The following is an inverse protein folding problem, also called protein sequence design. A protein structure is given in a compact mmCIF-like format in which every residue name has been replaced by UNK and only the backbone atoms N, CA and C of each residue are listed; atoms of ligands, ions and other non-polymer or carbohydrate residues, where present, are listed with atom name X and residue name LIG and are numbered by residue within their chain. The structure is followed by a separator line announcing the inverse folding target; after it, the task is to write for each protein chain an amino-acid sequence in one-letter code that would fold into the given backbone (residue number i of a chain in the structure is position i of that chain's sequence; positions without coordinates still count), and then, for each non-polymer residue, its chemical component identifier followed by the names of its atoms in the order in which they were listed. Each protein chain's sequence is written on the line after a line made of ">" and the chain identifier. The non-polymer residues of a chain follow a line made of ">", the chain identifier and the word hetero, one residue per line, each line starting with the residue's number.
data_IF_797401393469
#
_entry.id   IF_797401393469
#
_cell.length_a   1.000
_cell.length_b   1.000
_cell.length_c   1.000
_cell.angle_alpha   90.00
_cell.angle_beta   90.00
_cell.angle_gamma   90.00
#
_symmetry.space_group_name_H-M   'P 1'
#
loop_
_entity.id
_entity.type
_entity.pdbx_description
1 polymer ?
#
# COMPACT_ATOMS: atom_id res chain seq x y z
N UNK A 1 -1.74 -7.87 11.89
CA UNK A 1 -1.40 -6.55 12.77
C UNK A 1 -0.39 -5.73 11.84
N UNK A 2 0.87 -6.44 11.35
CA UNK A 2 1.92 -5.63 10.35
C UNK A 2 1.16 -5.23 8.77
N UNK A 3 -0.28 -6.05 8.37
CA UNK A 3 -0.30 -5.51 6.93
C UNK A 3 -1.33 -4.35 7.17
N UNK A 4 -2.02 -4.48 8.57
CA UNK A 4 -2.88 -2.97 8.74
C UNK A 4 -2.26 -1.49 8.70
N UNK A 5 -0.82 -2.09 8.83
CA UNK A 5 -0.02 -0.68 9.12
C UNK A 5 0.50 -0.35 7.80
N UNK A 6 0.26 -0.96 6.54
CA UNK A 6 0.39 -0.15 4.78
C UNK A 6 -1.02 -0.13 4.42
N UNK A 7 -2.06 -0.50 5.04
CA UNK A 7 -3.25 0.34 4.34
C UNK A 7 -3.63 1.18 5.54
N UNK A 8 -3.99 2.66 4.91
CA UNK A 8 -4.29 3.03 5.53
C UNK A 8 -3.20 4.71 6.61
N UNK A 9 -2.08 4.57 6.34
CA UNK A 9 -1.09 5.72 6.30
C UNK A 9 -0.69 6.16 5.22
N UNK A 10 -1.38 7.39 4.71
CA UNK A 10 -0.27 8.16 3.71
C UNK A 10 1.35 8.79 4.22
N UNK A 11 1.91 7.72 5.32
CA UNK A 11 2.83 7.96 6.28
C UNK A 11 4.05 7.24 5.78
N UNK A 12 4.14 5.91 5.13
CA UNK A 12 5.07 5.36 4.74
C UNK A 12 5.97 5.25 3.57
N UNK A 13 5.68 6.24 2.76
CA UNK A 13 6.30 5.74 1.35
C UNK A 13 6.84 7.30 0.61
N UNK A 14 6.26 8.41 1.00
CA UNK A 14 6.98 9.46 -0.25
C UNK A 14 7.52 10.58 0.68
N UNK A 15 7.51 11.22 1.81
CA UNK A 15 7.77 12.40 2.55
C UNK A 15 9.39 11.90 2.87
N UNK A 16 10.07 11.91 2.19
CA UNK A 16 11.53 12.66 3.04
C UNK A 16 11.20 12.91 4.79
N UNK A 17 11.74 12.43 5.19
CA UNK A 17 12.30 12.16 7.05
C UNK A 17 13.02 13.88 7.19
N UNK A 18 11.92 14.83 6.93
CA UNK A 18 11.12 15.81 7.98
C UNK A 18 10.83 15.70 9.27
N UNK A 19 11.41 15.52 10.34
CA UNK A 19 10.43 15.07 11.33
C UNK A 19 9.06 16.37 11.28
N UNK A 20 8.20 15.34 11.48
CA UNK A 20 6.43 16.38 11.83
C UNK A 20 6.89 17.30 13.22
N UNK A 21 7.32 17.81 12.53
CA UNK A 21 7.06 19.20 13.61
C UNK A 21 5.63 19.82 13.64
N UNK A 22 5.43 19.07 14.91
CA UNK A 22 3.73 19.77 15.30
C UNK A 22 4.23 21.17 15.57
N UNK A 23 3.60 21.95 14.84
CA UNK A 23 3.67 23.45 15.14
C UNK A 23 2.37 23.92 16.06
N UNK A 24 2.84 24.05 17.42
CA UNK A 24 2.07 24.42 18.50
C UNK A 24 1.94 25.72 18.06
N UNK A 25 2.15 26.39 17.59
CA UNK A 25 0.94 27.63 16.59
C UNK A 25 -0.16 27.78 16.70
N UNK A 26 -0.71 27.41 17.37
CA UNK A 26 -2.67 27.50 16.87
C UNK A 26 -2.77 29.05 16.98
N UNK A 27 -2.72 29.92 15.87
CA UNK A 27 -3.27 30.95 15.31
C UNK A 27 -4.67 31.08 15.76
N UNK A 28 -5.44 32.10 16.21
CA UNK A 28 -6.74 32.70 16.27
C UNK A 28 -7.36 31.56 15.62
N UNK A 29 -8.16 30.37 14.85
CA UNK A 29 -9.52 29.71 14.14
C UNK A 29 -9.72 30.76 13.64
N UNK A 30 -10.30 32.00 14.20
CA UNK A 30 -11.04 33.06 13.38
C UNK A 30 -10.65 34.21 12.65
N UNK A 31 -8.94 33.73 12.34
CA UNK A 31 -8.70 35.06 11.11
C UNK A 31 -8.55 34.74 9.65
N UNK A 32 -9.21 33.86 9.29
CA UNK A 32 -9.75 33.55 8.16
C UNK A 32 -11.11 33.09 7.43
N UNK A 33 -11.64 33.31 8.66
CA UNK A 33 -13.00 33.22 8.77
C UNK A 33 -13.78 34.71 7.57
N UNK A 34 -13.79 34.49 6.35
CA UNK A 34 -14.00 35.74 5.65
C UNK A 34 -15.40 35.59 5.33
N UNK A 35 -16.43 35.82 6.58
CA UNK A 35 -17.83 36.02 5.96
C UNK A 35 -18.22 37.44 5.42
N UNK A 36 -18.42 37.91 4.14
CA UNK A 36 -18.79 38.51 4.03
C UNK A 36 -20.45 38.74 4.37
N UNK A 37 -21.03 39.53 5.81
CA UNK A 37 -22.19 39.72 5.78
C UNK A 37 -22.44 41.07 6.49
N UNK A 38 -23.69 42.23 5.16
CA UNK A 38 -23.66 43.44 6.06
C UNK A 38 -23.69 43.24 7.01
N UNK A 39 -23.18 43.87 7.21
CA UNK A 39 -22.92 44.53 8.98
C UNK A 39 -23.14 45.14 9.91
N UNK A 40 -24.29 45.55 8.82
CA UNK A 40 -24.89 46.86 9.66
C UNK A 40 -26.66 46.62 10.28
N UNK A 41 -27.15 45.24 9.98
CA UNK A 41 -28.28 44.80 10.38
C UNK A 41 -28.42 43.49 11.04
N UNK A 42 -27.20 43.05 11.55
CA UNK A 42 -27.27 41.64 12.00
C UNK A 42 -26.15 41.59 13.44
N UNK A 43 -26.60 41.46 14.65
CA UNK A 43 -26.12 41.62 15.87
C UNK A 43 -25.59 40.01 16.39
N UNK A 44 -24.74 39.30 15.90
CA UNK A 44 -24.46 38.02 16.73
C UNK A 44 -23.63 38.13 17.52
N UNK A 45 -24.23 36.85 18.13
CA UNK A 45 -24.48 36.39 19.63
C UNK A 45 -22.57 35.64 20.09
N UNK A 46 -22.10 35.08 20.93
CA UNK A 46 -21.20 34.21 21.00
C UNK A 46 -21.73 33.41 20.18
N UNK A 47 -20.08 32.47 19.83
CA UNK A 47 -19.86 31.20 19.02
C UNK A 47 -20.01 29.95 20.11
N UNK A 48 -20.95 29.69 20.05
CA UNK A 48 -21.43 27.92 20.77
C UNK A 48 -20.66 26.65 19.73
N UNK A 49 -20.09 25.73 20.66
CA UNK A 49 -19.58 24.93 19.74
C UNK A 49 -21.30 24.13 19.69
N UNK A 50 -21.01 23.72 18.39
CA UNK A 50 -22.44 22.93 17.99
C UNK A 50 -21.88 21.30 17.90
N UNK A 51 -20.43 20.77 17.53
CA UNK A 51 -19.88 19.57 17.25
C UNK A 51 -18.46 20.41 17.58
N UNK A 52 -18.03 19.39 18.60
CA UNK A 52 -16.69 19.43 19.12
C UNK A 52 -15.69 18.56 17.78
N UNK A 53 -14.57 19.25 17.27
CA UNK A 53 -13.79 18.61 16.78
C UNK A 53 -12.85 17.42 17.24
N UNK A 54 -12.90 16.12 16.29
CA UNK A 54 -12.50 15.23 17.02
C UNK A 54 -10.97 15.24 16.00
N UNK A 55 -9.89 13.68 16.53
CA UNK A 55 -8.46 14.03 15.70
C UNK A 55 -8.61 13.91 14.30
N UNK A 56 -9.69 13.71 13.57
CA UNK A 56 -9.51 13.74 12.26
C UNK A 56 -10.61 14.24 11.79
N UNK A 57 -11.54 14.28 12.34
CA UNK A 57 -13.37 14.92 11.84
C UNK A 57 -12.97 16.30 12.49
N UNK A 58 -13.33 17.35 11.71
CA UNK A 58 -13.54 18.73 11.77
C UNK A 58 -14.84 19.12 13.08
N UNK A 59 -14.94 20.19 13.96
CA UNK A 59 -15.81 20.43 14.20
C UNK A 59 -16.78 21.25 13.81
N UNK A 60 -17.71 22.15 14.23
CA UNK A 60 -18.81 22.86 13.68
C UNK A 60 -19.17 24.07 15.15
N UNK A 61 -18.93 25.30 14.87
CA UNK A 61 -19.52 25.98 16.04
C UNK A 61 -20.41 27.29 14.92
N UNK A 62 -21.66 27.49 16.32
CA UNK A 62 -22.86 28.21 15.38
C UNK A 62 -22.68 29.59 16.40
N UNK A 63 -23.50 30.57 15.78
CA UNK A 63 -23.93 31.88 16.45
C UNK A 63 -25.01 32.38 15.63
N UNK A 64 -26.05 32.53 16.56
CA UNK A 64 -27.45 33.07 15.90
C UNK A 64 -27.36 34.94 16.19
N UNK A 65 -28.25 35.44 15.49
CA UNK A 65 -28.39 37.08 15.60
C UNK A 65 -29.26 36.91 16.43
N UNK A 66 -28.88 37.93 17.91
CA UNK A 66 -28.70 38.65 18.51
C UNK A 66 -30.72 39.60 18.63
N UNK A 67 -31.05 40.38 17.28
CA UNK A 67 -32.00 41.55 16.83
C UNK A 67 -33.37 40.51 16.68
N UNK A 68 -32.94 39.32 16.61
CA UNK A 68 -34.63 38.44 17.16
C UNK A 68 -34.66 37.85 15.72
N UNK A 69 -34.11 38.14 14.40
CA UNK A 69 -34.33 37.71 12.72
C UNK A 69 -34.08 36.09 12.86
N UNK A 70 -33.75 35.61 13.76
CA UNK A 70 -33.54 34.02 13.78
C UNK A 70 -32.24 33.58 12.94
N UNK A 71 -31.35 34.19 12.25
CA UNK A 71 -30.33 33.80 11.41
C UNK A 71 -29.04 33.21 12.06
N UNK A 72 -28.42 32.01 11.45
CA UNK A 72 -27.09 31.76 11.93
C UNK A 72 -26.52 31.74 11.30
N UNK A 73 -24.99 31.83 11.92
CA UNK A 73 -23.71 31.64 11.24
C UNK A 73 -23.22 30.31 11.45
N UNK A 74 -22.11 29.46 10.53
CA UNK A 74 -21.83 28.42 11.85
C UNK A 74 -20.35 28.79 10.62
N UNK A 75 -19.28 28.04 11.33
CA UNK A 75 -18.14 27.86 11.04
C UNK A 75 -17.56 26.56 11.47
N UNK A 76 -16.29 26.07 10.37
CA UNK A 76 -15.87 24.76 10.82
C UNK A 76 -14.73 25.03 11.91
N UNK A 77 -14.42 24.32 12.48
CA UNK A 77 -13.13 24.63 13.45
C UNK A 77 -12.42 23.19 13.25
N UNK A 78 -10.98 23.19 12.42
CA UNK A 78 -10.12 22.24 12.13
C UNK A 78 -9.80 21.19 12.63
N UNK A 79 -9.99 20.09 12.43
CA UNK A 79 -9.79 18.76 13.37
C UNK A 79 -7.95 18.86 14.35
N UNK A 80 -8.05 18.43 15.22
CA UNK A 80 -7.42 18.56 16.12
C UNK A 80 -5.86 18.07 16.33
N UNK A 81 -6.30 17.08 14.95
CA UNK A 81 -4.98 15.96 14.56
C UNK A 81 -4.98 14.70 15.85
N UNK A 82 -3.99 13.82 15.85
CA UNK A 82 -3.88 13.08 16.60
C UNK A 82 -2.13 13.35 17.80
N UNK A 83 -2.81 12.92 19.09
CA UNK A 83 -1.73 13.49 20.71
C UNK A 83 -1.03 11.95 20.84
N UNK A 84 0.25 11.76 19.59
CA UNK A 84 0.58 10.38 20.19
C UNK A 84 2.05 10.24 21.18
N UNK A 85 1.67 9.39 21.68
CA UNK A 85 2.78 9.12 22.59
C UNK A 85 3.68 8.35 22.31
N UNK A 86 5.06 8.30 23.61
CA UNK A 86 6.35 8.40 23.04
C UNK A 86 6.54 6.72 21.74
N UNK A 87 5.80 6.12 22.02
CA UNK A 87 5.45 4.98 21.05
C UNK A 87 6.05 3.50 21.83
N UNK A 88 6.08 2.23 21.47
CA UNK A 88 6.22 1.12 22.21
C UNK A 88 6.77 0.32 20.96
N UNK A 89 8.46 0.00 21.18
CA UNK A 89 9.11 -0.44 20.16
C UNK A 89 8.71 -2.45 19.75
N UNK A 90 7.90 -2.18 18.78
CA UNK A 90 7.37 -3.69 18.45
C UNK A 90 8.32 -4.46 17.87
N UNK A 91 9.34 -4.06 16.62
CA UNK A 91 10.32 -4.53 16.19
C UNK A 91 11.39 -3.46 16.22
N UNK A 92 12.91 -4.29 16.49
CA UNK A 92 13.96 -3.49 16.52
C UNK A 92 14.28 -3.72 14.77
N UNK A 93 15.18 -2.46 13.98
CA UNK A 93 15.66 -2.92 13.11
C UNK A 93 16.80 -4.30 13.32
N UNK A 94 16.40 -4.56 12.55
CA UNK A 94 18.24 -5.86 11.99
C UNK A 94 18.34 -6.34 10.82
N UNK A 95 19.37 -5.48 10.61
CA UNK A 95 20.39 -6.19 9.04
C UNK A 95 19.64 -5.43 8.21
N UNK A 96 18.86 -5.66 7.09
CA UNK A 96 18.19 -4.82 6.07
C UNK A 96 16.80 -4.85 6.16
N UNK A 97 16.28 -4.99 7.45
CA UNK A 97 14.88 -5.31 8.39
C UNK A 97 14.54 -4.18 8.79
N UNK A 98 13.80 -3.17 8.89
CA UNK A 98 13.15 -1.86 9.18
C UNK A 98 13.00 -2.68 10.74
N UNK A 99 12.68 -1.67 11.82
CA UNK A 99 12.15 -1.59 13.02
C UNK A 99 10.25 -0.55 12.99
N UNK A 100 9.87 -1.17 13.70
CA UNK A 100 8.65 -0.71 13.94
C UNK A 100 8.27 -0.25 15.73
N UNK A 101 7.92 0.82 15.41
CA UNK A 101 7.52 1.48 16.94
C UNK A 101 5.84 1.65 16.93
N UNK A 102 4.97 1.31 17.35
CA UNK A 102 3.52 1.44 17.70
C UNK A 102 3.27 2.43 18.93
N UNK A 103 2.17 3.63 18.19
CA UNK A 103 1.88 4.64 18.90
C UNK A 103 0.42 4.65 19.28
N UNK A 104 0.34 5.27 20.17
CA UNK A 104 -1.02 5.52 20.40
C UNK A 104 -1.75 6.93 21.16
N UNK A 105 -2.86 7.42 20.43
CA UNK A 105 -3.32 8.84 20.42
C UNK A 105 -4.18 8.98 21.95
N UNK A 106 -3.40 9.84 22.84
CA UNK A 106 -4.05 10.27 23.78
C UNK A 106 -5.25 10.48 24.32
N UNK A 107 -6.06 11.39 22.58
CA UNK A 107 -7.10 11.51 22.59
C UNK A 107 -8.20 11.06 22.12
N UNK A 108 -7.90 9.85 20.93
CA UNK A 108 -9.04 8.73 20.19
C UNK A 108 -8.98 7.33 20.81
N UNK A 109 -7.13 7.28 21.32
CA UNK A 109 -7.29 6.09 21.75
C UNK A 109 -6.87 5.33 20.21
N UNK A 110 -6.58 5.37 19.09
CA UNK A 110 -6.38 5.19 17.85
C UNK A 110 -4.79 5.01 18.03
N UNK A 111 -4.58 3.61 16.95
CA UNK A 111 -3.09 3.30 16.81
C UNK A 111 -2.37 4.37 15.84
N UNK A 112 -1.08 4.52 15.59
CA UNK A 112 -0.07 4.48 14.33
C UNK A 112 1.33 3.88 14.68
N UNK A 113 1.79 3.84 13.49
CA UNK A 113 3.16 3.03 13.55
C UNK A 113 4.15 4.31 13.17
N UNK A 114 5.08 4.19 13.35
CA UNK A 114 6.53 4.41 12.87
C UNK A 114 7.47 3.64 12.21
N UNK A 115 7.95 3.70 11.10
CA UNK A 115 9.12 2.72 10.38
C UNK A 115 10.03 3.33 10.65
N UNK A 116 11.66 2.46 11.29
CA UNK A 116 12.67 3.21 11.90
C UNK A 116 13.45 2.36 10.81
N UNK A 117 14.52 3.58 10.01
CA UNK A 117 15.42 2.54 9.11
C UNK A 117 16.34 1.57 9.53
N UNK A 118 16.55 0.30 8.42
CA UNK A 118 17.12 -0.55 8.67
C UNK A 118 18.88 0.00 8.73
N UNK A 119 19.23 -1.15 9.98
CA UNK A 119 21.01 -1.11 9.88
C UNK A 119 21.79 -1.07 8.39
N UNK A 120 21.11 -1.86 7.45
CA UNK A 120 21.97 -1.55 6.33
C UNK A 120 20.63 -1.81 5.10
N UNK A 121 20.96 -0.79 4.04
CA UNK A 121 20.58 -0.79 3.01
C UNK A 121 20.41 -1.61 1.98
N UNK A 122 19.70 -2.10 1.13
CA UNK A 122 19.56 -3.15 0.52
C UNK A 122 20.99 -3.09 -0.66
N UNK A 123 21.62 -1.97 -1.34
CA UNK A 123 22.54 -1.98 -2.02
C UNK A 123 23.81 -2.58 -0.93
N UNK A 124 24.18 -2.29 -0.06
CA UNK A 124 25.27 -2.42 0.89
C UNK A 124 25.28 -4.14 1.61
N UNK A 125 23.25 -4.71 1.76
CA UNK A 125 23.59 -5.51 1.37
C UNK A 125 23.64 -6.58 0.54
N UNK A 126 23.33 -6.69 -0.69
CA UNK A 126 23.49 -6.72 -2.33
C UNK A 126 24.50 -6.48 -2.77
N UNK A 127 25.55 -7.21 -3.37
CA UNK A 127 26.50 -6.44 -3.97
C UNK A 127 25.72 -6.29 -5.70
N UNK A 128 24.83 -6.33 -6.09
CA UNK A 128 23.83 -6.49 -7.21
C UNK A 128 23.15 -5.78 -7.38
N UNK A 129 22.69 -4.92 -6.31
CA UNK A 129 21.74 -3.83 -6.71
C UNK A 129 22.36 -2.53 -6.07
N UNK A 130 22.10 -1.92 -7.37
CA UNK A 130 23.09 -0.72 -7.31
C UNK A 130 21.60 0.94 -6.89
N UNK A 131 21.96 1.38 -6.15
CA UNK A 131 20.32 2.41 -5.67
C UNK A 131 20.28 3.26 -6.86
N UNK A 132 21.27 3.42 -8.27
CA UNK A 132 21.02 4.31 -9.00
C UNK A 132 19.68 3.44 -9.90
N UNK A 133 19.14 2.38 -9.86
CA UNK A 133 18.47 1.22 -10.68
C UNK A 133 17.16 1.65 -10.43
N UNK A 134 16.24 1.93 -11.31
CA UNK A 134 15.13 2.13 -11.83
C UNK A 134 13.97 1.29 -10.95
N UNK A 135 14.74 0.50 -10.02
CA UNK A 135 13.69 -0.50 -9.38
C UNK A 135 14.55 -0.76 -7.73
N UNK A 136 15.05 -0.03 -7.47
CA UNK A 136 15.96 -0.20 -6.39
C UNK A 136 14.74 0.81 -5.07
N UNK A 137 14.19 1.19 -5.49
CA UNK A 137 12.89 1.75 -4.33
C UNK A 137 12.14 0.78 -3.66
N UNK A 138 11.96 -0.21 -5.06
CA UNK A 138 11.07 -1.43 -5.10
C UNK A 138 11.74 -2.45 -4.28
N UNK A 139 12.93 -2.37 -4.18
CA UNK A 139 13.55 -3.73 -4.24
C UNK A 139 14.16 -3.34 -2.17
N UNK A 140 14.44 -2.57 -2.24
CA UNK A 140 14.52 -1.70 -0.48
C UNK A 140 13.34 -1.60 0.10
N UNK A 141 12.23 -1.41 -0.46
CA UNK A 141 10.77 -1.74 0.07
C UNK A 141 10.20 -3.20 0.43
N UNK A 142 10.86 -3.87 -0.33
CA UNK A 142 10.21 -5.37 -0.55
C UNK A 142 11.25 -6.43 0.52
N UNK A 143 12.63 -6.09 0.91
CA UNK A 143 14.26 -6.13 1.49
C UNK A 143 13.32 -5.85 2.90
N UNK A 144 13.57 -4.41 3.05
CA UNK A 144 13.33 -3.78 4.27
C UNK A 144 11.88 -4.41 4.15
N UNK A 145 10.75 -4.49 4.48
CA UNK A 145 9.62 -5.11 4.82
C UNK A 145 9.39 -6.67 4.99
N UNK A 146 10.59 -7.50 4.10
CA UNK A 146 10.65 -9.19 4.21
C UNK A 146 9.50 -9.58 3.50
N UNK A 147 9.27 -9.08 2.72
CA UNK A 147 8.38 -9.69 1.74
C UNK A 147 9.09 -10.31 0.70
N UNK A 148 10.61 -9.88 0.08
CA UNK A 148 11.48 -10.55 -0.61
C UNK A 148 12.82 -10.46 0.28
N UNK A 149 13.24 -11.58 -0.25
CA UNK A 149 15.29 -11.81 0.55
C UNK A 149 15.73 -11.71 -0.93
N UNK A 150 17.48 -11.97 -0.77
CA UNK A 150 18.18 -12.58 -1.46
C UNK A 150 17.88 -13.76 -1.78
N UNK A 151 18.78 -14.39 -3.14
CA UNK A 151 18.75 -15.64 -3.40
C UNK A 151 19.83 -15.92 -2.91
N UNK A 152 21.17 -15.10 -2.70
CA UNK A 152 21.98 -15.40 -1.52
C UNK A 152 21.88 -14.79 -0.69
N UNK A 153 23.00 -15.02 0.42
CA UNK A 153 23.43 -13.64 1.59
C UNK A 153 23.93 -12.32 0.96
N UNK A 154 24.68 -12.45 -0.36
CA UNK A 154 25.10 -11.25 -0.96
C UNK A 154 24.83 -10.86 -2.25
N UNK A 155 23.52 -11.67 -3.15
CA UNK A 155 23.43 -11.66 -4.39
C UNK A 155 21.28 -11.76 -4.19
N UNK A 156 20.80 -10.68 -4.59
CA UNK A 156 19.60 -10.50 -4.77
C UNK A 156 18.61 -10.85 -6.30
N UNK A 157 20.03 -11.11 -6.83
CA UNK A 157 19.10 -11.47 -8.49
C UNK A 157 18.20 -10.55 -9.11
N UNK A 158 18.48 -9.23 -9.19
CA UNK A 158 16.85 -7.98 -9.90
C UNK A 158 16.74 -8.86 -10.79
N UNK A 159 17.53 -9.27 -12.20
CA UNK A 159 17.61 -9.48 -13.77
C UNK A 159 16.50 -11.10 -13.35
N UNK A 160 16.95 -11.91 -12.44
CA UNK A 160 16.81 -13.02 -11.96
C UNK A 160 15.23 -12.98 -12.53
N UNK A 161 14.45 -14.65 -13.13
CA UNK A 161 13.29 -14.30 -13.55
C UNK A 161 12.91 -15.24 -12.24
N UNK A 162 11.24 -14.46 -11.93
CA UNK A 162 10.49 -15.14 -10.75
C UNK A 162 9.70 -16.02 -10.95
N UNK A 163 9.40 -16.67 -10.30
CA UNK A 163 8.90 -18.57 -10.59
C UNK A 163 7.60 -18.21 -9.52
N UNK A 164 6.77 -18.59 -10.11
CA UNK A 164 5.42 -18.93 -9.69
C UNK A 164 5.23 -19.07 -7.80
N UNK A 165 6.13 -19.89 -7.85
CA UNK A 165 6.35 -20.14 -6.10
C UNK A 165 6.78 -19.04 -5.45
N UNK A 166 7.42 -18.27 -5.81
CA UNK A 166 8.47 -16.72 -5.08
C UNK A 166 7.34 -15.82 -5.19
N UNK A 167 6.91 -15.74 -6.08
CA UNK A 167 5.36 -14.63 -5.99
C UNK A 167 4.39 -15.16 -4.79
N UNK A 168 3.70 -16.35 -4.95
CA UNK A 168 2.91 -16.50 -3.72
C UNK A 168 3.63 -16.33 -2.27
N UNK A 169 4.67 -16.90 -2.49
CA UNK A 169 5.53 -16.68 -0.94
C UNK A 169 5.64 -14.99 -0.58
N UNK A 170 5.56 -14.65 -1.81
CA UNK A 170 5.55 -13.04 -1.53
C UNK A 170 4.36 -12.20 -0.70
N UNK A 171 3.39 -12.70 -1.23
CA UNK A 171 1.92 -12.44 -1.05
C UNK A 171 1.83 -12.94 0.42
N UNK A 172 2.26 -14.34 0.53
CA UNK A 172 2.08 -14.99 2.01
C UNK A 172 3.03 -14.07 3.10
N UNK A 173 4.25 -13.64 2.90
CA UNK A 173 4.95 -12.52 3.44
C UNK A 173 4.77 -11.52 4.43
N UNK A 174 3.76 -11.08 3.04
CA UNK A 174 3.01 -9.85 3.50
C UNK A 174 1.83 -10.05 4.28
N UNK A 175 0.79 -10.92 4.89
CA UNK A 175 0.22 -11.17 5.73
C UNK A 175 0.81 -12.22 6.82
N UNK A 176 2.02 -11.81 6.84
CA UNK A 176 2.47 -12.15 8.05
C UNK A 176 3.08 -13.97 7.88
N UNK A 177 2.63 -14.55 7.20
CA UNK A 177 2.91 -15.87 7.30
C UNK A 177 2.25 -16.88 8.13
N UNK A 178 1.23 -16.45 7.47
CA UNK A 178 -0.23 -17.23 8.86
C UNK A 178 -0.16 -18.71 8.72
N UNK A 179 -0.31 -19.12 10.05
CA UNK A 179 -0.38 -20.95 10.37
C UNK A 179 -1.42 -21.32 9.34
N UNK A 180 -0.91 -22.66 8.21
CA UNK A 180 -1.82 -23.51 7.80
C UNK A 180 -2.09 -24.81 7.75
N UNK A 181 -3.53 -25.24 7.83
CA UNK A 181 -3.18 -26.95 8.06
C UNK A 181 -4.39 -27.70 6.82
N UNK A 182 -4.25 -28.48 6.48
CA UNK A 182 -4.76 -29.56 5.72
C UNK A 182 -3.71 -29.57 4.42
N UNK A 183 -4.48 -30.00 3.15
CA UNK A 183 -4.15 -30.20 1.74
C UNK A 183 -4.44 -29.53 0.35
N UNK A 184 -3.63 -29.26 -0.30
CA UNK A 184 -3.92 -28.77 -1.60
C UNK A 184 -3.71 -30.03 -2.73
N UNK A 185 -5.07 -30.40 -3.67
CA UNK A 185 -4.76 -30.77 -5.08
C UNK A 185 -3.71 -30.82 -5.70
N UNK A 186 -2.68 -30.00 -5.31
CA UNK A 186 -0.92 -30.29 -6.35
C UNK A 186 -0.40 -31.06 -5.73
N UNK A 187 -0.31 -32.17 -6.99
CA UNK A 187 1.06 -32.94 -6.72
C UNK A 187 2.21 -32.82 -7.18
N UNK A 188 2.65 -31.21 -7.63
CA UNK A 188 4.17 -30.51 -7.86
C UNK A 188 4.53 -30.30 -7.14
N UNK A 189 4.21 -29.54 -5.83
CA UNK A 189 4.85 -29.51 -4.92
C UNK A 189 6.18 -29.93 -4.38
N UNK A 190 7.19 -29.87 -4.59
CA UNK A 190 8.46 -30.61 -4.49
C UNK A 190 9.54 -29.96 -3.11
N UNK A 191 9.41 -28.61 -2.77
CA UNK A 191 10.18 -28.29 -1.83
C UNK A 191 9.69 -27.69 -0.92
N UNK A 192 9.93 -27.65 0.42
CA UNK A 192 8.98 -27.26 1.04
C UNK A 192 8.97 -25.66 1.79
N UNK A 193 9.83 -24.87 1.60
CA UNK A 193 9.80 -23.52 1.45
C UNK A 193 8.70 -22.90 0.80
N UNK A 194 7.98 -23.42 0.25
CA UNK A 194 6.54 -22.48 -0.57
C UNK A 194 5.87 -23.27 0.04
N UNK A 195 5.55 -24.54 0.24
CA UNK A 195 4.43 -25.11 0.62
C UNK A 195 2.97 -24.33 1.35
N UNK A 196 3.17 -23.89 2.14
CA UNK A 196 2.27 -23.22 3.44
C UNK A 196 2.25 -22.43 2.54
N UNK A 197 3.13 -21.05 1.98
CA UNK A 197 1.93 -20.33 0.72
C UNK A 197 1.44 -20.31 -0.12
N UNK A 198 1.54 -22.32 -1.00
CA UNK A 198 0.50 -21.93 -1.65
C UNK A 198 -0.38 -22.75 -1.17
N UNK A 199 -0.20 -23.59 -0.13
CA UNK A 199 -1.42 -24.03 0.64
C UNK A 199 -2.32 -22.85 1.27
N UNK A 200 -2.12 -21.65 2.13
CA UNK A 200 -2.70 -20.85 2.63
C UNK A 200 -3.49 -20.11 0.97
N UNK A 201 -2.50 -19.61 -0.09
CA UNK A 201 -2.85 -19.14 -1.55
C UNK A 201 -4.23 -19.82 -2.24
N UNK A 202 -4.02 -21.33 -1.96
CA UNK A 202 -5.37 -22.37 -2.77
C UNK A 202 -6.41 -22.28 -1.67
N UNK A 203 -6.40 -22.19 -0.27
CA UNK A 203 -7.44 -22.04 0.89
C UNK A 203 -8.36 -20.73 0.82
N UNK A 204 -7.38 -19.77 0.31
CA UNK A 204 -7.68 -18.21 -0.16
C UNK A 204 -8.51 -17.78 -0.96
N UNK A 205 -8.26 -18.94 -2.27
CA UNK A 205 -8.82 -18.54 -3.18
C UNK A 205 -7.86 -17.60 -4.31
N UNK A 206 -6.44 -17.13 -4.19
CA UNK A 206 -5.45 -16.47 -4.41
C UNK A 206 -5.18 -17.38 -5.42
N UNK A 207 -5.29 -18.70 -5.73
CA UNK A 207 -4.96 -19.24 -6.67
C UNK A 207 -5.77 -20.45 -7.03
N UNK A 208 -5.80 -21.07 -8.07
CA UNK A 208 -6.52 -22.07 -8.42
C UNK A 208 -5.22 -23.63 -8.92
N UNK A 209 -4.14 -22.70 -9.10
CA UNK A 209 -3.28 -23.76 -9.72
C UNK A 209 -3.35 -23.28 -11.15
N UNK A 210 -2.54 -24.00 -12.01
CA UNK A 210 -2.50 -24.07 -13.34
C UNK A 210 -3.20 -24.81 -13.93
N UNK A 211 -3.77 -26.28 -13.44
CA UNK A 211 -4.75 -27.51 -13.60
C UNK A 211 -5.18 -27.87 -12.64
N UNK A 212 -6.34 -28.66 -12.24
CA UNK A 212 -6.65 -28.89 -11.26
C UNK A 212 -5.96 -29.89 -10.16
N UNK A 213 -4.14 -30.49 -10.61
CA UNK A 213 -3.50 -31.31 -9.66
C UNK A 213 -2.41 -30.64 -10.09
N UNK A 214 -1.96 -29.33 -10.74
CA UNK A 214 -0.79 -28.96 -10.72
C UNK A 214 -0.90 -27.30 -10.28
N UNK A 215 -0.32 -26.91 -9.36
CA UNK A 215 0.79 -25.11 -9.09
C UNK A 215 1.80 -24.73 -10.24
N UNK A 216 2.60 -25.67 -10.92
CA UNK A 216 3.53 -25.57 -11.90
C UNK A 216 4.32 -24.05 -10.46
N UNK A 217 5.10 -24.38 -9.16
CA UNK A 217 6.07 -23.68 -8.67
C UNK A 217 6.94 -23.27 -9.55
N UNK A 218 7.77 -23.92 -10.24
CA UNK A 218 8.90 -23.84 -10.82
C UNK A 218 9.09 -23.03 -12.22
N UNK A 219 7.50 -22.88 -12.64
CA UNK A 219 7.55 -22.14 -13.46
C UNK A 219 7.44 -20.94 -13.94
N UNK A 220 8.23 -19.73 -14.48
CA UNK A 220 8.14 -18.38 -14.77
C UNK A 220 6.88 -18.50 -14.36
N UNK A 221 6.83 -16.83 -13.93
CA UNK A 221 5.25 -16.13 -13.76
C UNK A 221 5.53 -15.22 -14.81
N UNK A 222 4.37 -15.13 -15.48
CA UNK A 222 4.14 -14.26 -16.31
C UNK A 222 3.50 -12.83 -16.23
N UNK A 223 3.60 -11.79 -16.55
CA UNK A 223 3.24 -10.56 -16.25
C UNK A 223 1.44 -10.53 -15.81
N UNK A 224 0.85 -11.09 -17.14
CA UNK A 224 -0.86 -11.61 -16.98
C UNK A 224 -0.63 -12.46 -15.77
N UNK A 225 -0.18 -13.25 -15.18
CA UNK A 225 -0.36 -14.22 -13.94
C UNK A 225 0.21 -13.09 -12.90
N UNK A 226 1.16 -12.61 -12.85
CA UNK A 226 1.31 -11.08 -11.77
C UNK A 226 0.26 -10.69 -11.40
N UNK A 227 -0.75 -9.43 -12.38
CA UNK A 227 -1.74 -8.93 -12.20
C UNK A 227 -2.98 -9.76 -11.30
N UNK A 228 -3.14 -10.99 -12.02
CA UNK A 228 -4.28 -12.01 -12.11
C UNK A 228 -4.40 -12.52 -10.42
N UNK A 229 -2.83 -12.52 -9.97
CA UNK A 229 -2.84 -12.86 -8.53
C UNK A 229 -2.73 -11.50 -7.39
N UNK A 230 -2.34 -10.90 -7.91
CA UNK A 230 -2.41 -9.30 -6.63
C UNK A 230 -4.11 -8.74 -7.03
N UNK A 231 -4.78 -9.49 -8.38
CA UNK A 231 -6.05 -9.12 -8.51
C UNK A 231 -7.03 -9.64 -7.34
N UNK A 232 -6.82 -10.93 -7.57
CA UNK A 232 -7.45 -12.07 -6.58
C UNK A 232 -7.07 -11.89 -5.17
N UNK A 233 -5.63 -11.14 -5.04
CA UNK A 233 -5.27 -11.17 -3.11
C UNK A 233 -5.93 -10.24 -2.90
N UNK A 234 -5.69 -9.08 -3.54
CA UNK A 234 -6.76 -8.10 -3.15
C UNK A 234 -8.13 -7.97 -3.10
N UNK A 235 -9.12 -8.58 -4.07
CA UNK A 235 -10.41 -9.16 -3.62
C UNK A 235 -10.39 -10.00 -2.57
N UNK A 236 -9.78 -11.25 -2.22
CA UNK A 236 -10.29 -12.65 -1.07
C UNK A 236 -9.28 -12.57 -0.50
N UNK A 237 -8.16 -11.77 0.05
CA UNK A 237 -7.61 -11.78 1.18
C UNK A 237 -7.77 -9.88 1.87
N UNK A 238 -7.58 -8.97 1.24
CA UNK A 238 -7.40 -7.84 1.86
C UNK A 238 -9.16 -7.33 1.46
N UNK A 239 -9.95 -7.81 1.11
CA UNK A 239 -11.50 -7.33 0.30
C UNK A 239 -11.37 -6.03 0.40
N UNK A 240 -10.60 -5.65 -0.18
CA UNK A 240 -10.21 -4.32 -1.39
C UNK A 240 -10.72 -4.23 -2.58
N UNK A 241 -11.42 -3.86 -3.29
CA UNK A 241 -11.97 -3.03 -4.65
C UNK A 241 -10.80 -3.05 -5.63
N UNK A 242 -11.18 -3.16 -6.58
CA UNK A 242 -9.99 -2.55 -8.14
C UNK A 242 -10.45 -1.02 -8.59
N UNK A 243 -9.25 -0.85 -9.48
CA UNK A 243 -10.12 0.49 -9.61
C UNK A 243 -11.28 1.12 -9.93
N UNK A 244 -11.88 2.11 -9.65
CA UNK A 244 -13.07 2.89 -9.89
C UNK A 244 -13.29 2.62 -11.18
N UNK A 245 -12.34 2.83 -12.09
CA UNK A 245 -12.14 3.14 -13.88
C UNK A 245 -11.17 2.00 -14.49
N UNK A 246 -11.35 0.74 -14.70
CA UNK A 246 -10.35 0.04 -15.68
C UNK A 246 -9.65 0.96 -16.60
N UNK A 247 -8.31 0.79 -16.49
CA UNK A 247 -7.59 1.16 -18.08
C UNK A 247 -7.78 0.17 -19.58
N UNK A 248 -7.90 1.24 -20.14
CA UNK A 248 -8.64 1.07 -21.80
C UNK A 248 -6.72 -0.02 -22.05
N UNK A 249 -6.77 -1.20 -22.09
CA UNK A 249 -5.92 -1.57 -22.83
C UNK A 249 -5.44 -1.46 -24.24
N UNK A 250 -6.57 -1.45 -25.36
CA UNK A 250 -6.07 -1.01 -26.67
C UNK A 250 -5.72 0.11 -26.44
N UNK A 251 -4.89 0.78 -25.79
CA UNK A 251 -3.64 1.99 -25.80
C UNK A 251 -2.68 1.52 -26.10
N UNK A 252 -2.49 -0.08 -25.77
CA UNK A 252 -0.99 -0.53 -25.94
C UNK A 252 -1.10 -1.36 -27.00
N UNK A 253 -0.06 -1.10 -27.97
CA UNK A 253 0.22 -2.03 -29.24
C UNK A 253 0.03 -3.87 -28.97
N UNK A 254 0.33 -3.92 -27.54
CA UNK A 254 0.22 -5.69 -27.26
C UNK A 254 -1.03 -6.14 -26.00
N UNK A 255 -1.73 -5.06 -26.38
CA UNK A 255 -3.40 -4.63 -25.42
C UNK A 255 -3.93 -6.08 -25.80
N UNK A 256 -4.31 -6.20 -26.83
CA UNK A 256 -5.37 -7.72 -27.51
C UNK A 256 -4.81 -8.85 -27.48
N UNK A 257 -3.14 -8.74 -26.88
CA UNK A 257 -2.44 -10.16 -26.58
C UNK A 257 -2.54 -10.23 -25.56
N UNK A 258 -3.13 -9.84 -24.43
CA UNK A 258 -3.50 -10.11 -23.15
C UNK A 258 -4.54 -11.39 -22.78
N UNK A 259 -4.57 -11.98 -22.33
CA UNK A 259 -5.18 -13.59 -21.90
C UNK A 259 -6.93 -13.45 -21.84
N UNK A 260 -7.82 -13.72 -22.26
CA UNK A 260 -9.27 -13.05 -21.96
C UNK A 260 -9.42 -13.39 -20.39
N UNK A 261 -8.82 -14.16 -19.75
CA UNK A 261 -8.93 -14.68 -18.69
C UNK A 261 -7.85 -13.50 -17.53
N UNK A 262 -7.41 -12.98 -17.91
CA UNK A 262 -6.58 -11.95 -17.41
C UNK A 262 -6.70 -10.40 -17.59
N UNK A 263 -7.81 -10.39 -18.68
CA UNK A 263 -7.57 -8.99 -19.06
C UNK A 263 -8.39 -8.04 -18.36
N UNK A 264 -9.64 -8.19 -17.22
CA UNK A 264 -9.66 -7.52 -16.08
C UNK A 264 -8.92 -6.85 -14.94
N UNK A 265 -8.09 -8.28 -14.37
CA UNK A 265 -7.00 -7.63 -13.51
C UNK A 265 -5.98 -6.91 -14.48
N UNK A 266 -5.29 -7.30 -15.67
CA UNK A 266 -4.85 -6.24 -16.63
C UNK A 266 -4.77 -4.81 -16.45
N UNK A 267 -6.23 -4.68 -16.85
CA UNK A 267 -6.80 -3.46 -17.04
C UNK A 267 -6.74 -3.07 -15.60
N UNK A 268 -7.17 -3.57 -14.11
CA UNK A 268 -6.96 -3.05 -13.34
C UNK A 268 -5.48 -2.34 -12.82
N UNK A 269 -4.56 -3.69 -12.57
CA UNK A 269 -3.23 -3.33 -12.69
C UNK A 269 -2.50 -2.21 -13.23
N UNK A 270 -2.87 -1.47 -14.55
CA UNK A 270 -2.46 -0.86 -15.28
C UNK A 270 -3.65 0.28 -14.91
N UNK A 271 -4.46 0.40 -14.33
CA UNK A 271 -5.40 1.93 -13.81
C UNK A 271 -4.65 2.21 -12.12
N UNK A 272 -4.43 1.21 -11.74
CA UNK A 272 -3.53 1.17 -10.09
C UNK A 272 -2.02 1.75 -10.60
N UNK A 273 -1.49 1.60 -11.91
CA UNK A 273 -0.49 1.96 -11.91
C UNK A 273 0.74 1.19 -11.43
N UNK A 274 0.41 0.10 -11.02
CA UNK A 274 1.19 -1.12 -10.80
C UNK A 274 1.71 -1.66 -12.16
N UNK A 275 1.35 -1.90 -12.93
CA UNK A 275 1.94 -2.36 -14.39
C UNK A 275 1.89 -0.88 -15.33
N UNK A 276 3.05 -0.65 -15.46
CA UNK A 276 3.20 0.65 -16.32
C UNK A 276 3.71 0.04 -17.72
N UNK A 277 3.88 -1.23 -17.88
CA UNK A 277 4.38 -1.70 -19.42
C UNK A 277 6.17 -1.24 -19.16
N UNK A 278 6.58 -1.69 -20.57
CA UNK A 278 7.73 -1.18 -20.95
C UNK A 278 8.21 -0.73 -22.03
N UNK A 279 8.87 0.26 -22.10
CA UNK A 279 8.87 1.18 -23.10
C UNK A 279 10.23 0.53 -24.31
N UNK A 280 9.40 0.45 -25.44
CA UNK A 280 10.50 0.24 -26.86
C UNK A 280 10.39 1.14 -27.91
N UNK A 281 11.52 1.60 -28.10
CA UNK A 281 11.52 2.77 -28.86
C UNK A 281 10.85 3.78 -28.29
N UNK A 282 9.18 4.42 -28.54
CA UNK A 282 8.93 5.22 -28.68
C UNK A 282 7.51 4.70 -28.37
N UNK A 283 6.93 3.31 -28.13
CA UNK A 283 5.75 2.89 -27.54
C UNK A 283 5.90 2.10 -26.37
N UNK A 284 5.04 1.76 -25.79
CA UNK A 284 5.01 1.12 -24.23
C UNK A 284 4.25 0.17 -24.50
N UNK A 285 4.91 -0.99 -24.61
CA UNK A 285 4.08 -2.38 -24.29
C UNK A 285 3.58 -2.95 -23.16
N UNK A 286 2.66 -3.77 -22.78
CA UNK A 286 2.57 -4.74 -21.31
C UNK A 286 3.16 -6.03 -21.57
N UNK A 287 4.00 -6.52 -22.70
CA UNK A 287 4.30 -7.60 -22.52
C UNK A 287 3.76 -8.89 -21.99
N UNK A 288 2.52 -9.29 -21.37
CA UNK A 288 1.55 -9.93 -20.75
C UNK A 288 2.35 -11.66 -20.97
N UNK A 289 2.33 -12.04 -21.93
CA UNK A 289 3.19 -13.33 -22.14
C UNK A 289 4.54 -13.60 -21.28
N UNK A 290 5.22 -12.25 -21.33
CA UNK A 290 6.49 -12.15 -20.85
C UNK A 290 6.33 -12.80 -19.69
N UNK A 291 7.87 -13.26 -19.19
CA UNK A 291 8.20 -13.70 -17.65
C UNK A 291 8.60 -12.39 -16.91
N UNK A 292 7.74 -12.35 -15.57
CA UNK A 292 8.66 -11.03 -14.12
C UNK A 292 9.69 -11.48 -13.95
N UNK A 293 10.53 -10.44 -14.09
CA UNK A 293 12.14 -10.12 -12.79
C UNK A 293 11.45 -9.87 -11.33
N UNK A 294 12.80 -10.32 -10.84
CA UNK A 294 12.45 -9.89 -9.35
C UNK A 294 12.49 -8.33 -9.35
N UNK A 295 13.47 -7.74 -9.56
CA UNK A 295 13.47 -5.92 -9.63
C UNK A 295 11.97 -5.72 -10.50
N UNK A 296 11.25 -6.43 -11.68
CA UNK A 296 9.88 -5.98 -11.87
C UNK A 296 8.98 -6.51 -10.97
N UNK A 297 8.86 -7.15 -10.46
CA UNK A 297 8.39 -8.15 -9.11
C UNK A 297 7.87 -7.09 -8.04
N UNK A 298 9.36 -6.94 -7.77
CA UNK A 298 9.42 -5.78 -6.65
C UNK A 298 8.86 -4.78 -6.43
N UNK A 299 9.34 -4.12 -7.69
CA UNK A 299 8.30 -2.43 -8.24
C UNK A 299 7.04 -2.57 -8.63
N UNK A 300 6.53 -3.59 -8.99
CA UNK A 300 5.11 -4.02 -8.90
C UNK A 300 4.42 -4.46 -8.04
N UNK A 301 5.19 -5.09 -6.75
CA UNK A 301 4.94 -4.92 -5.71
C UNK A 301 4.13 -3.98 -4.17
N UNK A 302 5.26 -2.77 -4.72
CA UNK A 302 5.53 -1.65 -4.04
C UNK A 302 4.43 -0.66 -4.36
N UNK A 303 4.16 -0.69 -5.85
CA UNK A 303 3.60 -0.04 -6.33
C UNK A 303 1.37 -0.41 -5.87
N UNK A 304 1.49 -1.93 -5.78
CA UNK A 304 0.17 -2.65 -5.38
C UNK A 304 -0.28 -2.38 -3.79
N UNK A 305 1.04 -2.31 -3.11
CA UNK A 305 1.07 -1.87 -1.76
C UNK A 305 0.95 -0.21 -1.54
N UNK A 306 0.89 0.53 -2.55
CA UNK A 306 0.99 2.14 -2.90
C UNK A 306 -0.82 2.42 -2.79
N UNK A 307 -0.92 1.29 -3.80
CA UNK A 307 -2.30 1.80 -4.44
C UNK A 307 -3.98 0.92 -3.24
N UNK A 308 -3.06 0.59 -2.19
CA UNK A 308 -3.63 -0.02 -0.93
C UNK A 308 -3.55 1.68 0.28
N UNK A 309 -3.48 2.08 -0.04
CA UNK A 309 -3.08 3.42 0.96
C UNK A 309 -4.18 4.42 -0.03
#
# INVERSE_FOLDING_TARGET
>A
EISECLVGSEMCIRDRWDAVRIDTSYGDPFKNAAVHVDAEQHAFGAWQTVEQPGCEQPGTISRTCTNGCGLKQTAAVPALGHDWNSGTLLAAPEGVRCGIVEHTCGRCNGTGYEVLAPEIWAYEQFGDVDPTLWSYEGIQFCVMMGYMSGMDTHVFAPRGVTTRAQLVQILYNFVGGPEVSGETPFTDLTANWYKDAVLWAYQTGVTSGTSETTFSPNDPVTREQVAVLLYKFADKVLEVGGAETPADLSRFPDGDQVSSWAREAMADAVALGIINGTKVDDQVFLAPQGSATRDQIATMFEGFCASLA
#
